data_IF_367774476222
#
_entry.id   IF_367774476222
#
_cell.length_a   1.000
_cell.length_b   1.000
_cell.length_c   1.000
_cell.angle_alpha   90.00
_cell.angle_beta   90.00
_cell.angle_gamma   90.00
#
_symmetry.space_group_name_H-M   'P 1'
#
loop_
_entity.id
_entity.type
_entity.pdbx_description
1 polymer ?
#
# COMPACT_ATOMS: atom_id res chain seq x y z
N UNK A 1 13.81 31.79 5.85
CA UNK A 1 12.52 30.67 5.36
C UNK A 1 11.49 31.72 6.12
N UNK A 2 10.58 31.80 5.01
CA UNK A 2 9.06 32.41 5.90
C UNK A 2 8.28 31.14 6.34
N UNK A 3 7.63 31.58 7.88
CA UNK A 3 7.19 30.32 8.43
C UNK A 3 5.66 31.01 9.16
N UNK A 4 4.60 30.54 9.36
CA UNK A 4 3.61 31.19 10.09
C UNK A 4 3.93 31.26 11.17
N UNK A 5 3.00 32.74 11.89
CA UNK A 5 3.41 32.67 13.22
C UNK A 5 2.61 32.05 14.44
N UNK A 6 1.63 30.99 14.08
CA UNK A 6 0.40 30.29 14.32
C UNK A 6 0.94 28.80 14.51
N UNK A 7 0.85 27.98 15.85
CA UNK A 7 0.99 26.85 15.66
C UNK A 7 0.01 25.57 14.69
N UNK A 8 0.31 25.15 14.10
CA UNK A 8 -0.42 24.09 13.08
C UNK A 8 -2.05 23.99 13.68
N UNK A 9 -1.78 23.31 15.02
CA UNK A 9 -3.01 23.04 15.64
C UNK A 9 -4.22 24.21 15.59
N UNK A 10 -3.26 25.15 15.93
CA UNK A 10 -4.74 26.41 15.95
C UNK A 10 -5.02 27.11 14.72
N UNK A 11 -4.51 26.46 13.28
CA UNK A 11 -4.95 26.87 12.29
C UNK A 11 -5.86 25.56 11.75
N UNK A 12 -5.35 24.27 12.40
CA UNK A 12 -6.43 22.91 11.73
C UNK A 12 -7.77 23.40 11.25
N UNK A 13 -8.30 22.49 10.34
CA UNK A 13 -9.66 22.93 10.16
C UNK A 13 -10.17 24.47 9.78
N UNK A 14 -9.33 25.13 10.28
CA UNK A 14 -9.42 26.41 9.55
C UNK A 14 -9.31 27.27 8.25
N UNK A 15 -8.09 26.77 7.84
CA UNK A 15 -7.23 26.80 6.38
C UNK A 15 -6.81 25.89 5.77
N UNK A 16 -6.99 25.59 4.98
CA UNK A 16 -6.34 24.64 3.71
C UNK A 16 -5.14 24.50 3.78
N UNK A 17 -4.88 23.60 4.26
CA UNK A 17 -3.30 22.68 4.15
C UNK A 17 -3.23 22.19 2.93
N UNK A 18 -1.55 22.24 1.89
CA UNK A 18 -1.59 21.89 0.97
C UNK A 18 -0.27 21.40 1.63
N UNK A 19 0.03 19.61 1.28
CA UNK A 19 1.16 19.26 1.33
C UNK A 19 2.00 19.16 -0.05
N UNK A 20 3.07 19.94 -0.17
CA UNK A 20 3.77 19.52 -1.83
C UNK A 20 4.82 18.60 -1.42
N UNK A 21 4.83 17.73 -1.97
CA UNK A 21 5.52 16.50 -2.40
C UNK A 21 6.45 16.25 -3.47
N UNK A 22 7.63 16.16 -3.68
CA UNK A 22 8.27 15.88 -4.38
C UNK A 22 8.01 14.81 -4.96
N UNK A 23 8.03 13.97 -6.25
CA UNK A 23 8.29 12.57 -6.92
C UNK A 23 8.84 12.48 -7.87
N UNK A 24 9.91 11.56 -8.12
CA UNK A 24 10.48 11.29 -9.37
C UNK A 24 10.36 10.63 -10.30
N UNK A 25 8.71 9.81 -9.79
CA UNK A 25 7.98 9.04 -11.34
C UNK A 25 7.44 9.60 -12.39
N UNK A 26 6.99 10.86 -11.85
CA UNK A 26 6.60 11.40 -13.21
C UNK A 26 7.82 12.19 -14.10
N UNK A 27 9.22 12.04 -13.75
CA UNK A 27 9.97 12.63 -14.77
C UNK A 27 10.84 11.03 -15.44
N UNK A 28 10.38 9.84 -14.59
CA UNK A 28 10.91 9.20 -14.72
C UNK A 28 10.02 8.54 -16.16
N UNK A 29 8.47 8.20 -15.84
CA UNK A 29 7.82 7.87 -17.26
C UNK A 29 7.95 8.89 -17.97
N UNK A 30 8.16 10.27 -18.11
CA UNK A 30 8.65 11.43 -18.93
C UNK A 30 9.78 11.00 -20.11
N UNK A 31 11.19 10.33 -19.39
CA UNK A 31 11.62 9.96 -19.96
C UNK A 31 11.49 8.60 -20.77
N UNK A 32 11.17 7.83 -19.80
CA UNK A 32 10.70 6.21 -20.70
C UNK A 32 10.03 6.44 -22.23
N UNK A 33 8.97 7.84 -21.86
CA UNK A 33 7.81 7.96 -22.90
C UNK A 33 8.84 8.43 -23.96
N UNK A 34 9.88 9.39 -23.81
CA UNK A 34 10.48 9.98 -24.94
C UNK A 34 12.08 8.79 -25.88
N UNK A 35 12.24 8.04 -24.53
CA UNK A 35 12.83 7.06 -25.27
C UNK A 35 12.08 5.60 -26.37
N UNK A 36 11.04 5.40 -25.48
CA UNK A 36 10.33 4.28 -26.27
C UNK A 36 8.96 4.95 -27.57
N UNK A 37 9.06 5.88 -27.21
CA UNK A 37 8.10 6.40 -28.02
C UNK A 37 6.52 5.70 -27.95
N UNK A 38 6.16 5.90 -26.41
CA UNK A 38 5.06 4.82 -25.67
C UNK A 38 4.21 5.78 -25.01
N UNK A 39 3.22 6.19 -24.87
CA UNK A 39 2.47 7.37 -24.06
C UNK A 39 1.88 6.39 -23.02
N UNK A 40 2.79 6.34 -21.45
CA UNK A 40 2.28 5.83 -20.81
C UNK A 40 0.83 5.61 -20.26
N UNK A 41 0.06 6.44 -21.09
CA UNK A 41 -1.83 6.41 -20.48
C UNK A 41 -2.56 5.51 -21.49
N UNK A 42 -1.37 4.38 -22.51
CA UNK A 42 -2.06 4.21 -23.44
C UNK A 42 -1.52 2.69 -22.57
N UNK A 43 -1.02 2.39 -21.54
CA UNK A 43 -0.58 1.05 -21.11
C UNK A 43 -1.71 0.58 -20.15
N UNK A 44 -2.25 -0.44 -21.02
CA UNK A 44 -2.95 -1.11 -19.90
C UNK A 44 -2.34 -2.03 -18.40
N UNK A 45 -3.01 -1.55 -17.24
CA UNK A 45 -3.20 -2.16 -15.97
C UNK A 45 -3.19 -3.78 -15.93
N UNK A 46 -3.72 -4.41 -16.74
CA UNK A 46 -4.28 -6.24 -16.57
C UNK A 46 -3.06 -7.00 -17.59
N UNK A 47 -1.85 -6.27 -17.77
CA UNK A 47 -0.95 -7.02 -19.26
C UNK A 47 -0.53 -8.12 -18.20
N UNK A 48 -0.37 -9.75 -18.51
CA UNK A 48 -0.36 -10.58 -17.92
C UNK A 48 1.20 -10.58 -17.22
N UNK A 49 1.95 -9.94 -18.44
CA UNK A 49 3.29 -10.44 -18.21
C UNK A 49 4.40 -9.19 -17.63
N UNK A 50 3.62 -7.77 -17.35
CA UNK A 50 4.04 -6.78 -16.70
C UNK A 50 3.32 -7.08 -14.82
N UNK A 51 2.40 -8.10 -14.82
CA UNK A 51 1.86 -7.94 -13.19
C UNK A 51 2.78 -9.60 -12.51
N UNK A 52 3.28 -10.22 -13.88
CA UNK A 52 4.12 -11.29 -13.72
C UNK A 52 5.29 -11.13 -12.85
N UNK A 53 5.63 -9.79 -13.16
CA UNK A 53 7.12 -9.33 -12.59
C UNK A 53 6.94 -8.93 -10.39
N UNK A 54 5.35 -8.75 -10.47
CA UNK A 54 5.66 -8.79 -9.17
C UNK A 54 5.08 -10.32 -8.36
N UNK A 55 5.74 -11.17 -9.01
CA UNK A 55 5.28 -12.41 -8.61
C UNK A 55 6.77 -13.36 -8.87
N UNK A 56 7.04 -13.39 -10.30
CA UNK A 56 8.34 -14.11 -10.14
C UNK A 56 9.19 -12.81 -11.33
N UNK A 57 10.74 -14.01 -11.75
CA UNK A 57 11.39 -12.95 -12.30
C UNK A 57 11.74 -13.04 -13.85
N UNK A 58 10.90 -14.12 -14.27
CA UNK A 58 10.56 -14.63 -15.45
C UNK A 58 10.03 -13.84 -16.58
N UNK A 59 9.01 -12.85 -16.71
CA UNK A 59 8.64 -11.92 -17.37
C UNK A 59 9.89 -10.89 -18.14
N UNK A 60 11.09 -10.54 -17.42
CA UNK A 60 12.09 -9.95 -17.54
C UNK A 60 13.39 -11.06 -18.20
N UNK A 61 13.09 -12.18 -18.20
CA UNK A 61 13.87 -13.48 -18.67
C UNK A 61 15.52 -13.38 -17.74
N UNK A 62 15.14 -13.14 -15.99
CA UNK A 62 16.18 -12.55 -15.27
C UNK A 62 16.02 -14.16 -14.38
N UNK A 63 17.15 -14.25 -13.74
CA UNK A 63 17.76 -15.67 -12.72
C UNK A 63 17.56 -15.05 -11.57
N UNK A 64 16.51 -15.75 -10.19
CA UNK A 64 17.14 -14.60 -9.00
C UNK A 64 18.62 -14.81 -8.48
N UNK A 65 19.11 -15.72 -8.88
CA UNK A 65 21.13 -15.23 -8.70
C UNK A 65 21.29 -14.43 -9.11
N UNK A 66 20.87 -13.73 -10.32
CA UNK A 66 21.28 -12.46 -11.11
C UNK A 66 20.40 -11.12 -10.31
N UNK A 67 19.35 -11.59 -9.30
CA UNK A 67 19.01 -10.50 -8.71
C UNK A 67 19.26 -10.39 -7.27
N UNK A 68 20.43 -11.10 -7.10
CA UNK A 68 20.67 -11.23 -5.59
C UNK A 68 19.71 -12.16 -4.64
N UNK A 69 19.51 -13.17 -5.22
CA UNK A 69 18.03 -13.83 -4.33
C UNK A 69 16.99 -13.32 -4.55
N UNK A 70 16.77 -12.46 -5.31
CA UNK A 70 14.72 -12.03 -5.08
C UNK A 70 14.52 -12.65 -5.77
N UNK A 71 13.01 -13.16 -5.67
CA UNK A 71 11.99 -14.19 -6.81
C UNK A 71 11.10 -13.28 -7.51
N UNK A 72 11.20 -12.10 -7.03
CA UNK A 72 10.30 -10.97 -7.70
C UNK A 72 11.05 -9.95 -8.76
N UNK A 73 10.46 -9.31 -9.83
CA UNK A 73 11.41 -8.48 -10.58
C UNK A 73 11.20 -6.99 -10.35
N UNK A 74 10.28 -6.64 -8.86
CA UNK A 74 9.78 -5.33 -8.31
C UNK A 74 10.87 -4.08 -8.04
N UNK A 75 12.43 -5.04 -7.90
CA UNK A 75 13.26 -3.99 -7.76
C UNK A 75 13.77 -2.72 -8.16
N UNK A 76 13.24 -2.15 -9.05
CA UNK A 76 13.44 -1.29 -10.03
C UNK A 76 12.07 -0.50 -9.74
N UNK A 77 10.93 -0.85 -9.29
CA UNK A 77 9.62 -0.38 -9.59
C UNK A 77 9.71 0.52 -8.05
N UNK A 78 9.42 1.82 -8.08
CA UNK A 78 8.99 2.86 -7.14
C UNK A 78 7.82 2.07 -5.71
N UNK A 79 8.40 2.32 -4.65
CA UNK A 79 7.75 1.55 -3.43
C UNK A 79 7.98 0.37 -3.41
N UNK A 80 7.64 -0.33 -4.59
CA UNK A 80 7.84 -2.06 -4.31
C UNK A 80 8.93 -2.34 -4.54
N UNK A 81 10.27 -1.76 -4.61
CA UNK A 81 11.39 -2.32 -4.72
C UNK A 81 12.33 -2.32 -3.36
N UNK A 82 11.90 -2.08 -2.15
CA UNK A 82 12.14 -2.49 -0.60
C UNK A 82 12.29 -3.74 -0.56
N UNK A 83 13.43 -4.61 0.43
CA UNK A 83 12.99 -5.19 1.06
C UNK A 83 11.70 -6.15 1.83
N UNK A 84 10.93 -5.00 2.77
CA UNK A 84 10.11 -5.31 2.75
C UNK A 84 8.57 -5.73 2.04
N UNK A 85 8.88 -4.97 1.01
CA UNK A 85 7.70 -5.07 -0.03
C UNK A 85 7.67 -6.15 -1.22
N UNK A 86 9.18 -6.57 -1.33
CA UNK A 86 9.56 -7.41 -2.05
C UNK A 86 9.31 -8.68 -1.38
N UNK A 87 9.06 -9.09 -0.12
CA UNK A 87 8.61 -9.71 0.77
C UNK A 87 7.46 -10.03 1.02
N UNK A 88 6.54 -9.14 0.98
CA UNK A 88 5.42 -9.52 0.86
C UNK A 88 5.03 -9.92 -0.19
N UNK A 89 5.10 -9.44 -1.63
CA UNK A 89 5.23 -9.62 -2.82
C UNK A 89 5.14 -11.54 -3.15
N UNK A 90 6.42 -11.71 -2.47
CA UNK A 90 6.71 -13.44 -2.69
C UNK A 90 5.59 -13.55 -1.54
N UNK A 91 4.83 -13.61 -0.60
CA UNK A 91 4.64 -14.09 -0.09
C UNK A 91 2.80 -14.15 -0.06
N UNK A 92 2.53 -13.62 -1.30
CA UNK A 92 1.13 -13.11 -1.66
C UNK A 92 0.97 -13.21 -2.88
N UNK A 93 1.92 -13.52 -3.69
CA UNK A 93 1.71 -13.69 -5.13
C UNK A 93 0.48 -13.13 -6.31
N UNK A 94 0.72 -11.43 -5.83
CA UNK A 94 -0.48 -10.98 -6.48
C UNK A 94 -0.64 -11.21 -8.45
N UNK A 95 -1.53 -11.41 -8.70
CA UNK A 95 -2.10 -11.63 -10.24
C UNK A 95 -2.96 -10.61 -10.77
N UNK A 96 -3.24 -9.76 -9.87
CA UNK A 96 -3.74 -8.07 -10.49
C UNK A 96 -3.75 -7.34 -9.80
N UNK A 97 -3.67 -6.08 -10.98
CA UNK A 97 -3.68 -4.73 -10.12
C UNK A 97 -4.26 -4.51 -9.33
N UNK A 98 -5.83 -4.97 -8.70
CA UNK A 98 -6.25 -4.68 -7.34
C UNK A 98 -5.28 -5.13 -6.16
N UNK A 99 -4.51 -6.71 -6.30
CA UNK A 99 -3.63 -7.13 -5.68
C UNK A 99 -2.72 -6.32 -5.25
N UNK A 100 -1.72 -5.65 -6.34
CA UNK A 100 -1.25 -4.73 -5.86
C UNK A 100 -1.56 -3.55 -5.53
N UNK A 101 -2.90 -3.16 -5.64
CA UNK A 101 -3.20 -1.91 -4.81
C UNK A 101 -3.36 -2.28 -2.91
N UNK A 102 -3.88 -3.61 -3.16
CA UNK A 102 -3.54 -3.77 -1.31
C UNK A 102 -2.29 -3.84 -1.08
N UNK A 103 -1.39 -4.76 -1.51
CA UNK A 103 0.05 -4.65 -0.97
C UNK A 103 0.48 -3.28 -0.48
N UNK A 104 0.09 -2.60 -1.65
CA UNK A 104 0.30 -0.83 -1.46
C UNK A 104 -0.54 -0.75 -0.28
N UNK A 105 -1.39 -1.07 0.17
CA UNK A 105 -2.35 -0.84 1.41
C UNK A 105 -1.95 -1.35 2.49
N UNK A 106 -1.07 -2.63 2.98
CA UNK A 106 -0.39 -3.10 3.84
C UNK A 106 1.23 -2.83 4.01
N UNK A 107 1.56 -1.98 3.00
CA UNK A 107 3.09 -0.92 3.09
C UNK A 107 2.89 0.16 3.82
N UNK A 108 1.87 0.59 4.38
CA UNK A 108 1.54 1.67 4.61
C UNK A 108 1.47 1.83 6.05
N UNK A 109 1.64 0.35 6.26
CA UNK A 109 0.65 0.89 8.09
C UNK A 109 2.08 0.55 8.98
N UNK A 110 2.14 0.56 10.12
CA UNK A 110 2.67 -0.21 11.24
C UNK A 110 1.79 -1.48 12.09
N UNK A 111 2.29 -2.77 11.93
CA UNK A 111 2.03 -4.04 12.56
C UNK A 111 0.86 -4.26 11.47
N UNK A 112 0.92 -3.95 9.97
CA UNK A 112 -0.90 -4.43 9.09
C UNK A 112 -0.45 -5.55 8.45
N UNK A 113 1.11 -5.52 7.70
CA UNK A 113 0.83 -6.79 7.53
C UNK A 113 1.67 -7.91 8.22
N UNK A 114 2.88 -7.68 9.26
CA UNK A 114 3.95 -8.79 9.63
C UNK A 114 2.81 -9.38 10.93
N UNK A 115 2.62 -10.58 11.45
CA UNK A 115 2.14 -10.81 12.43
C UNK A 115 0.45 -10.75 12.58
N UNK A 116 -0.43 -10.23 11.17
CA UNK A 116 -1.55 -10.19 10.91
C UNK A 116 -2.11 -10.26 9.42
N UNK A 117 -2.39 -9.55 8.50
CA UNK A 117 -2.25 -9.98 7.42
C UNK A 117 -2.23 -11.29 6.59
N UNK A 118 -0.45 -10.98 6.89
CA UNK A 118 0.31 -12.04 6.46
C UNK A 118 0.06 -13.51 7.02
N UNK A 119 -0.30 -13.70 8.27
CA UNK A 119 -0.74 -15.11 9.04
C UNK A 119 -2.18 -15.17 8.26
N UNK A 120 -2.88 -14.36 8.39
CA UNK A 120 -4.26 -14.66 8.13
C UNK A 120 -4.01 -15.04 6.77
N UNK A 121 -3.36 -14.77 5.55
CA UNK A 121 -3.34 -15.20 4.14
C UNK A 121 -2.26 -16.57 4.53
N UNK A 122 -1.45 -16.65 5.12
CA UNK A 122 -0.94 -17.81 4.61
C UNK A 122 -1.40 -18.96 5.18
N UNK A 123 -2.06 -18.90 6.68
CA UNK A 123 -3.05 -20.04 7.66
C UNK A 123 -4.20 -19.94 6.27
N UNK A 124 -4.03 -19.35 5.02
CA UNK A 124 -5.39 -19.65 4.15
C UNK A 124 -7.05 -19.20 4.68
N UNK A 125 -7.14 -18.52 6.07
CA UNK A 125 -8.14 -17.92 6.82
C UNK A 125 -8.69 -17.38 5.50
N UNK A 126 -8.19 -16.40 5.01
CA UNK A 126 -8.79 -15.71 4.36
C UNK A 126 -7.44 -15.28 2.90
N UNK A 127 -8.10 -14.83 1.34
CA UNK A 127 -7.50 -14.67 0.75
C UNK A 127 -7.07 -13.18 0.61
N UNK A 128 -5.99 -12.64 -0.43
CA UNK A 128 -5.33 -11.55 -0.10
C UNK A 128 -6.61 -10.33 -0.64
N UNK A 129 -7.66 -10.75 -1.58
CA UNK A 129 -8.42 -9.46 -1.95
C UNK A 129 -9.82 -9.94 -1.24
N UNK A 130 -9.60 -10.23 -0.09
CA UNK A 130 -10.49 -10.70 1.23
C UNK A 130 -9.82 -9.60 2.07
N UNK A 131 -9.10 -9.50 2.17
CA UNK A 131 -8.17 -9.02 3.80
C UNK A 131 -8.40 -7.57 3.55
N UNK A 132 -8.79 -6.72 4.51
CA UNK A 132 -8.77 -5.27 4.88
C UNK A 132 -7.69 -4.82 4.88
N UNK A 133 -7.15 -3.92 3.91
CA UNK A 133 -5.84 -3.54 3.41
C UNK A 133 -5.65 -2.01 3.26
N UNK A 134 -7.03 -0.98 3.05
CA UNK A 134 -7.13 0.03 3.29
C UNK A 134 -8.04 0.45 4.37
N UNK A 135 -7.64 2.22 4.14
CA UNK A 135 -8.51 2.69 5.78
C UNK A 135 -10.08 2.45 4.58
N UNK A 136 -10.11 2.44 3.54
CA UNK A 136 -11.53 2.63 2.56
C UNK A 136 -11.98 1.56 2.56
N UNK A 137 -11.12 0.68 2.80
CA UNK A 137 -11.72 -0.63 2.57
C UNK A 137 -12.71 -1.03 4.16
N UNK A 138 -12.56 -0.22 5.32
CA UNK A 138 -13.05 -0.21 6.68
C UNK A 138 -14.56 0.65 6.24
N UNK A 139 -14.41 1.64 5.77
CA UNK A 139 -15.42 2.32 5.66
C UNK A 139 -16.17 1.39 4.53
N UNK A 140 -16.03 1.08 3.60
CA UNK A 140 -16.73 0.18 3.06
C UNK A 140 -17.77 -1.28 3.38
N UNK A 141 -16.72 -1.50 3.85
CA UNK A 141 -17.04 -2.73 4.80
C UNK A 141 -18.23 -2.22 5.64
N UNK A 142 -18.40 -1.46 6.52
CA UNK A 142 -19.26 -1.03 7.47
C UNK A 142 -20.38 -0.17 6.65
N UNK A 143 -20.47 -0.23 5.45
CA UNK A 143 -21.38 0.87 4.66
C UNK A 143 -22.20 -0.24 4.15
N UNK A 144 -21.28 -1.41 3.71
CA UNK A 144 -22.42 -2.63 3.10
C UNK A 144 -22.90 -3.73 3.94
N UNK A 145 -22.17 -3.38 5.70
CA UNK A 145 -23.24 -4.04 6.06
C UNK A 145 -23.90 -3.14 7.16
N UNK A 146 -24.56 -1.87 6.40
CA UNK A 146 -25.98 -0.69 7.01
C UNK A 146 -25.64 0.10 8.01
N UNK A 147 -24.26 0.57 8.15
CA UNK A 147 -23.85 1.53 8.76
C UNK A 147 -24.31 2.65 7.82
N UNK A 148 -24.62 3.81 8.19
CA UNK A 148 -24.32 5.36 7.37
C UNK A 148 -23.47 5.40 6.98
N UNK A 149 -22.80 6.53 6.11
CA UNK A 149 -21.70 6.37 5.59
C UNK A 149 -20.86 7.76 6.44
N UNK A 150 -21.53 8.54 7.32
CA UNK A 150 -21.23 9.46 8.15
C UNK A 150 -20.42 8.51 8.91
N UNK A 151 -21.11 7.92 9.49
CA UNK A 151 -20.52 6.92 11.10
C UNK A 151 -19.39 6.24 10.42
N UNK A 152 -19.31 5.27 9.25
CA UNK A 152 -18.79 4.90 8.62
C UNK A 152 -17.26 5.35 8.19
N UNK A 153 -17.01 6.45 8.14
CA UNK A 153 -16.38 7.72 8.22
C UNK A 153 -15.41 7.76 9.11
N UNK A 154 -16.38 8.15 10.24
CA UNK A 154 -15.82 8.32 11.67
C UNK A 154 -14.84 7.68 11.88
N UNK A 155 -15.60 6.10 12.33
CA UNK A 155 -14.74 4.65 12.70
C UNK A 155 -14.27 4.60 11.91
N UNK A 156 -13.60 4.59 10.34
CA UNK A 156 -12.59 4.81 9.76
C UNK A 156 -11.50 5.55 10.27
N UNK A 157 -11.66 6.81 10.55
CA UNK A 157 -10.53 7.80 10.69
C UNK A 157 -10.37 7.29 12.55
N UNK A 158 -11.30 7.12 13.18
CA UNK A 158 -10.57 6.60 14.45
C UNK A 158 -9.49 5.45 13.97
N UNK A 159 -10.00 4.32 13.56
CA UNK A 159 -8.99 3.18 13.49
C UNK A 159 -7.74 3.67 12.76
N UNK A 160 -7.87 4.59 11.42
CA UNK A 160 -6.43 5.44 11.50
C UNK A 160 -6.04 5.96 12.45
N UNK A 161 -6.36 6.62 13.00
CA UNK A 161 -5.36 7.53 13.92
C UNK A 161 -5.50 6.20 15.61
N UNK A 162 -5.65 4.68 15.28
CA UNK A 162 -5.41 4.18 16.73
C UNK A 162 -6.24 4.61 17.80
N UNK A 163 -7.15 5.02 17.68
CA UNK A 163 -8.42 5.24 18.90
C UNK A 163 -9.44 4.34 18.70
N UNK A 164 -9.75 3.84 19.75
CA UNK A 164 -10.68 2.84 20.22
C UNK A 164 -10.08 1.32 20.14
N UNK A 165 -8.68 1.48 19.43
CA UNK A 165 -8.25 -0.18 19.53
C UNK A 165 -7.33 -0.10 20.62
N UNK A 166 -7.76 -1.23 21.91
CA UNK A 166 -7.17 -1.54 22.42
C UNK A 166 -5.40 -1.94 22.79
N UNK A 167 -4.63 -0.66 22.96
CA UNK A 167 -3.12 -1.51 22.84
C UNK A 167 -2.64 -2.33 24.12
N UNK A 168 -2.51 -3.19 23.82
CA UNK A 168 -1.31 -3.92 24.44
C UNK A 168 -0.03 -3.87 24.61
N UNK A 169 0.32 -4.41 25.68
CA UNK A 169 1.94 -4.45 25.49
C UNK A 169 2.14 -5.48 24.94
N UNK A 170 3.66 -5.71 25.14
CA UNK A 170 4.17 -6.95 24.56
C UNK A 170 3.93 -8.54 25.97
N UNK A 171 3.50 -7.84 26.97
CA UNK A 171 3.08 -9.03 27.92
C UNK A 171 1.72 -9.18 27.69
N UNK A 172 0.85 -8.68 27.10
CA UNK A 172 -0.50 -8.70 26.33
C UNK A 172 -1.85 -7.83 27.52
N UNK A 173 -1.46 -7.11 28.21
CA UNK A 173 -1.98 -6.24 28.89
C UNK A 173 -2.13 -4.80 28.05
N UNK A 174 -3.70 -4.26 28.67
CA UNK A 174 -4.11 -3.22 28.20
C UNK A 174 -3.55 -1.85 28.84
N UNK A 175 -3.02 -1.18 27.59
CA UNK A 175 -2.28 -0.22 27.64
C UNK A 175 -3.33 1.09 27.25
N UNK A 176 -3.44 2.20 28.36
CA UNK A 176 -4.34 3.62 28.48
C UNK A 176 -3.74 4.13 26.93
#
# INVERSE_FOLDING_TARGET
>A
VLTTHFDYHSIEGRMTKLDILGHDDPTIIRMLEDLTGIDAKTIPFDDPRTLSLFSSTEGIGLTPEQLQGDHVASLAVPECGTKFVRGMLEDSRPQTFSDLVRISGFSHGTNVWLDNAQELIKNGTCKLNEAISTRDDVMNFLIHRGMNKKNSFFVMENVRKGKGIEKRNKQGQATT
#
